data_IF_875492878461
#
_entry.id   IF_875492878461
#
_cell.length_a   1.000
_cell.length_b   1.000
_cell.length_c   1.000
_cell.angle_alpha   90.00
_cell.angle_beta   90.00
_cell.angle_gamma   90.00
#
_symmetry.space_group_name_H-M   'P 1'
#
loop_
_entity.id
_entity.type
_entity.pdbx_description
1 polymer ?
#
# COMPACT_ATOMS: atom_id res chain seq x y z
N UNK A 1 2.91 -14.71 15.99
CA UNK A 1 3.24 -14.89 14.46
C UNK A 1 4.74 -15.54 13.88
N UNK A 2 4.40 -16.60 13.59
CA UNK A 2 5.14 -17.45 12.73
C UNK A 2 5.83 -17.37 12.03
N UNK A 3 6.51 -17.96 10.91
CA UNK A 3 6.87 -17.11 9.91
C UNK A 3 5.82 -17.47 8.84
N UNK A 4 4.59 -18.26 9.20
CA UNK A 4 3.64 -18.24 8.09
C UNK A 4 3.47 -16.77 8.00
N UNK A 5 3.41 -15.88 9.09
CA UNK A 5 2.74 -14.61 8.76
C UNK A 5 3.79 -14.30 7.97
N UNK A 6 4.87 -14.06 7.74
CA UNK A 6 6.32 -13.25 6.79
C UNK A 6 5.85 -12.72 5.96
N UNK A 7 5.65 -14.09 4.69
CA UNK A 7 4.69 -13.66 3.07
C UNK A 7 4.07 -12.79 3.62
N UNK A 8 3.16 -13.25 4.50
CA UNK A 8 1.63 -12.32 4.11
C UNK A 8 1.58 -11.19 4.57
N UNK A 9 2.76 -11.00 5.34
CA UNK A 9 2.48 -9.64 6.22
C UNK A 9 3.58 -8.51 5.32
N UNK A 10 4.62 -9.06 4.54
CA UNK A 10 5.29 -8.41 3.54
C UNK A 10 3.85 -8.17 2.48
N UNK A 11 3.39 -8.67 1.93
CA UNK A 11 2.49 -8.45 0.90
C UNK A 11 1.09 -7.41 1.20
N UNK A 12 1.08 -7.34 2.66
CA UNK A 12 0.10 -6.42 3.10
C UNK A 12 0.38 -5.03 3.40
N UNK A 13 1.89 -5.23 3.48
CA UNK A 13 2.59 -4.08 3.56
C UNK A 13 2.68 -3.15 2.21
N UNK A 14 3.26 -4.21 1.74
CA UNK A 14 3.35 -3.58 0.03
C UNK A 14 2.40 -3.33 -0.34
N UNK A 15 0.75 -3.93 -0.35
CA UNK A 15 -0.47 -3.35 -0.80
C UNK A 15 -1.04 -1.88 0.28
N UNK A 16 -0.59 -1.94 1.23
CA UNK A 16 -0.97 -0.87 2.37
C UNK A 16 -0.21 0.14 2.03
N UNK A 17 1.14 0.31 0.96
CA UNK A 17 2.20 1.39 0.95
C UNK A 17 1.34 1.48 -0.41
N UNK A 18 0.94 0.53 -1.44
CA UNK A 18 0.64 1.34 -2.98
C UNK A 18 -0.71 1.87 -2.67
N UNK A 19 -1.38 1.72 -1.55
CA UNK A 19 -2.74 2.49 -1.51
C UNK A 19 -2.36 3.75 -0.74
N UNK A 20 -1.70 3.89 0.03
CA UNK A 20 -1.63 5.39 0.75
C UNK A 20 -0.86 6.05 -0.68
N UNK A 21 0.57 5.44 -1.16
CA UNK A 21 0.97 5.67 -2.19
C UNK A 21 -0.33 6.88 -3.07
N UNK A 22 -1.31 5.44 -3.56
CA UNK A 22 -2.15 6.25 -4.53
C UNK A 22 -3.29 7.25 -3.90
N UNK A 23 -3.80 7.03 -2.80
CA UNK A 23 -4.44 8.50 -1.97
C UNK A 23 -3.86 9.69 -1.97
N UNK A 24 -1.97 9.63 -1.39
CA UNK A 24 -0.97 10.64 -1.67
C UNK A 24 -1.24 11.63 -3.04
N UNK A 25 -1.18 10.63 -3.64
CA UNK A 25 -1.36 11.06 -5.48
C UNK A 25 -1.82 12.15 -5.68
N UNK A 26 -3.09 11.15 -5.24
CA UNK A 26 -4.41 11.47 -5.73
C UNK A 26 -5.27 12.95 -5.00
N UNK A 27 -4.32 13.09 -3.94
CA UNK A 27 -4.57 14.55 -2.96
C UNK A 27 -3.88 15.64 -3.41
N UNK A 28 -2.51 14.95 -3.73
CA UNK A 28 -1.86 16.14 -4.41
C UNK A 28 -2.04 16.40 -5.78
N UNK A 29 -2.63 15.00 -7.02
CA UNK A 29 -2.51 15.66 -8.03
C UNK A 29 -4.24 15.73 -8.12
N UNK A 30 -4.79 16.20 -7.75
CA UNK A 30 -6.77 15.40 -8.05
C UNK A 30 -7.17 15.56 -9.74
N UNK A 31 -6.38 15.80 -10.31
CA UNK A 31 -6.46 15.77 -11.50
C UNK A 31 -5.86 14.59 -12.65
N UNK A 32 -6.61 13.49 -12.10
CA UNK A 32 -6.13 12.88 -12.55
C UNK A 32 -6.43 12.53 -14.20
N UNK A 33 -7.10 12.92 -14.48
CA UNK A 33 -7.94 13.19 -15.82
C UNK A 33 -8.29 13.16 -16.69
#
# INVERSE_FOLDING_TARGET
>A
MSGTGVPANVAGGVLALLLIGYLFVALVRPERF
#
